data_IF_605000578061
#
_entry.id   IF_605000578061
#
_cell.length_a   1.000
_cell.length_b   1.000
_cell.length_c   1.000
_cell.angle_alpha   90.00
_cell.angle_beta   90.00
_cell.angle_gamma   90.00
#
_symmetry.space_group_name_H-M   'P 1'
#
loop_
_entity.id
_entity.type
_entity.pdbx_description
1 polymer ?
#
# COMPACT_ATOMS: atom_id res chain seq x y z
N UNK A 1 -3.24 -20.15 -3.74
CA UNK A 1 -1.64 -19.43 -3.16
C UNK A 1 -1.65 -18.10 -4.10
N UNK A 2 -0.44 -17.51 -3.04
CA UNK A 2 -0.52 -16.73 -3.26
C UNK A 2 0.66 -16.17 -4.54
N UNK A 3 0.00 -15.07 -5.25
CA UNK A 3 1.22 -15.03 -6.59
C UNK A 3 2.75 -14.49 -6.05
N UNK A 4 3.77 -14.83 -6.79
CA UNK A 4 5.01 -14.46 -6.32
C UNK A 4 4.85 -13.17 -6.90
N UNK A 5 5.62 -12.16 -6.10
CA UNK A 5 5.59 -10.66 -6.24
C UNK A 5 6.85 -10.58 -6.96
N UNK A 6 6.85 -9.82 -8.41
CA UNK A 6 8.09 -10.06 -9.43
C UNK A 6 8.48 -8.47 -9.96
N UNK A 7 7.44 -7.51 -9.63
CA UNK A 7 7.32 -6.46 -9.68
C UNK A 7 9.01 -5.22 -8.93
N UNK A 8 9.18 -4.28 -9.23
CA UNK A 8 9.97 -3.25 -8.46
C UNK A 8 9.06 -1.84 -7.93
N UNK A 9 8.00 -1.98 -7.88
CA UNK A 9 7.02 -1.04 -7.25
C UNK A 9 5.87 -1.14 -6.79
N UNK A 10 5.85 -0.77 -5.15
CA UNK A 10 4.84 -0.84 -4.50
C UNK A 10 3.76 0.45 -3.52
N UNK A 11 2.70 -0.08 -3.99
CA UNK A 11 1.98 1.55 -3.05
C UNK A 11 1.45 1.42 -2.13
N UNK A 12 1.94 1.53 -0.52
CA UNK A 12 1.56 1.63 0.49
C UNK A 12 -0.18 2.46 0.81
N UNK A 13 -1.07 1.68 1.26
CA UNK A 13 -2.41 2.12 1.50
C UNK A 13 -2.62 2.95 2.79
N UNK A 14 -1.32 3.90 2.83
CA UNK A 14 -1.17 4.50 4.64
C UNK A 14 -0.96 6.23 4.41
N UNK A 15 -1.49 7.49 4.97
CA UNK A 15 -1.15 8.36 4.70
C UNK A 15 -0.17 8.68 5.78
N UNK A 16 0.43 7.92 6.91
CA UNK A 16 1.28 7.75 7.78
C UNK A 16 2.91 7.33 7.42
N UNK A 17 3.30 8.62 7.69
CA UNK A 17 4.39 8.73 6.78
C UNK A 17 5.20 7.92 7.82
N UNK A 18 5.34 8.16 8.85
CA UNK A 18 6.01 7.00 9.72
C UNK A 18 6.19 5.50 9.44
N UNK A 19 4.59 5.12 9.49
CA UNK A 19 4.58 3.63 9.32
C UNK A 19 5.24 3.79 7.42
N UNK A 20 5.40 4.23 6.52
CA UNK A 20 5.76 4.65 5.30
C UNK A 20 7.11 4.64 5.13
N UNK A 21 7.90 5.40 6.07
CA UNK A 21 9.36 4.82 6.18
C UNK A 21 10.03 3.80 6.91
N UNK A 22 9.04 3.17 7.84
CA UNK A 22 9.52 1.98 8.38
C UNK A 22 9.18 0.79 7.18
N UNK A 23 8.67 0.83 6.41
CA UNK A 23 7.88 -0.38 5.56
C UNK A 23 9.01 -0.22 4.18
N UNK A 24 8.97 0.84 3.85
CA UNK A 24 10.12 1.34 2.75
C UNK A 24 11.75 1.16 3.04
N UNK A 25 11.96 1.37 4.35
CA UNK A 25 13.43 0.80 4.64
C UNK A 25 13.51 -0.63 4.85
N UNK A 26 12.39 -1.55 5.40
CA UNK A 26 12.22 -2.98 4.99
C UNK A 26 12.40 -3.47 3.73
N UNK A 27 12.09 -2.93 2.84
CA UNK A 27 11.64 -3.03 1.14
C UNK A 27 13.13 -2.75 0.48
N UNK A 28 13.58 -2.00 1.18
CA UNK A 28 15.09 -1.50 0.12
C UNK A 28 16.23 -2.18 -0.02
N UNK A 29 16.30 -3.35 0.48
CA UNK A 29 17.19 -4.24 -0.12
C UNK A 29 16.88 -5.32 -0.76
N UNK A 30 15.57 -5.00 -1.20
CA UNK A 30 15.26 -5.81 -2.19
C UNK A 30 14.65 -5.18 -3.37
N UNK A 31 15.31 -3.81 -3.66
CA UNK A 31 14.82 -2.68 -4.60
C UNK A 31 14.07 -2.63 -4.79
N UNK A 32 12.66 -2.90 -4.39
CA UNK A 32 11.24 -2.01 -4.23
C UNK A 32 11.17 -0.69 -3.59
N UNK A 33 10.71 0.11 -5.20
CA UNK A 33 10.67 1.32 -4.63
C UNK A 33 8.89 1.63 -4.16
N UNK A 34 8.64 2.07 -3.14
CA UNK A 34 7.38 2.21 -1.58
C UNK A 34 7.41 3.84 -2.23
N UNK A 35 5.81 3.42 -2.35
CA UNK A 35 4.68 4.88 -3.03
C UNK A 35 3.73 5.09 -1.48
N UNK A 36 3.24 5.99 -1.55
CA UNK A 36 2.28 6.29 -0.44
C UNK A 36 0.77 6.72 -1.22
N UNK A 37 -0.02 5.83 -0.66
CA UNK A 37 -1.56 6.66 -1.06
C UNK A 37 -1.02 8.30 -0.59
N UNK A 38 -0.85 9.00 0.10
CA UNK A 38 -0.18 10.20 0.50
C UNK A 38 0.64 10.93 -0.12
N UNK A 39 1.75 9.98 -0.10
CA UNK A 39 2.22 11.01 -2.09
C UNK A 39 2.07 11.41 -3.32
N UNK A 40 0.87 10.18 -3.63
CA UNK A 40 -0.08 10.46 -4.90
C UNK A 40 -1.12 10.60 -4.98
N UNK A 41 -1.50 11.80 -3.61
CA UNK A 41 -3.03 12.58 -3.40
C UNK A 41 -4.08 11.53 -3.47
N UNK A 42 -4.14 10.51 -2.90
CA UNK A 42 -4.64 8.83 -2.94
C UNK A 42 -6.13 9.20 -2.30
N UNK A 43 -7.62 9.22 -2.73
CA UNK A 43 -8.22 9.95 -1.15
C UNK A 43 -8.02 8.67 -0.01
N UNK A 44 -8.39 8.32 0.89
CA UNK A 44 -8.75 7.97 2.15
C UNK A 44 -10.16 7.06 1.97
N UNK A 45 -10.23 5.85 1.50
CA UNK A 45 -11.49 4.74 1.25
C UNK A 45 -12.13 5.11 2.44
N UNK A 46 -13.62 4.82 3.13
CA UNK A 46 -14.24 4.41 4.39
C UNK A 46 -14.19 3.31 4.82
N UNK A 47 -14.00 3.08 5.76
CA UNK A 47 -13.40 1.75 6.66
C UNK A 47 -14.69 1.07 6.97
N UNK A 48 -15.54 0.54 6.23
CA UNK A 48 -16.61 -0.42 6.54
C UNK A 48 -16.70 -1.30 6.93
N UNK A 49 -15.65 -1.93 7.09
CA UNK A 49 -15.47 -3.11 7.35
C UNK A 49 -15.36 -3.62 9.19
N UNK A 50 -15.82 -4.95 9.25
CA UNK A 50 -15.98 -4.79 10.79
C UNK A 50 -14.76 -5.71 11.23
N UNK A 51 -13.70 -5.36 10.73
CA UNK A 51 -12.16 -6.45 11.02
C UNK A 51 -11.55 -5.82 10.26
N UNK A 52 -9.76 -5.72 10.89
CA UNK A 52 -8.60 -5.09 10.98
C UNK A 52 -8.57 -5.48 9.30
N UNK A 53 -8.60 -6.07 9.49
CA UNK A 53 -8.25 -7.40 7.93
C UNK A 53 -8.95 -6.88 6.58
N UNK A 54 -10.36 -6.79 6.54
CA UNK A 54 -11.11 -6.20 6.31
C UNK A 54 -11.08 -4.73 5.72
N UNK A 55 -10.68 -3.84 6.51
CA UNK A 55 -10.11 -2.74 6.38
C UNK A 55 -8.97 -2.51 5.52
N UNK A 56 -7.93 -3.34 6.10
CA UNK A 56 -6.64 -3.67 5.29
C UNK A 56 -6.83 -3.02 3.86
N UNK A 57 -7.58 -4.67 3.18
CA UNK A 57 -7.69 -5.32 1.79
C UNK A 57 -8.98 -3.92 1.17
N UNK A 58 -9.50 -3.45 2.11
CA UNK A 58 -10.32 -2.75 1.26
C UNK A 58 -9.34 -1.10 1.23
N UNK A 59 -8.68 -0.91 1.98
CA UNK A 59 -7.58 0.02 1.74
C UNK A 59 -6.32 0.03 0.55
N UNK A 60 -6.42 -1.40 0.47
CA UNK A 60 -4.92 -1.63 -0.75
C UNK A 60 -5.61 -1.71 -1.51
N UNK A 61 -6.74 -2.59 -1.75
CA UNK A 61 -7.69 -2.44 -3.25
C UNK A 61 -7.87 -0.74 -3.67
N UNK A 62 -8.60 -0.01 -2.70
CA UNK A 62 -8.40 0.98 -3.81
C UNK A 62 -7.18 1.99 -3.78
N UNK A 63 -5.81 1.92 -3.23
CA UNK A 63 -4.70 2.03 -3.54
C UNK A 63 -4.19 1.87 -4.64
N UNK A 64 -4.44 0.49 -5.17
CA UNK A 64 -3.71 -0.28 -6.26
C UNK A 64 -4.57 -0.03 -7.56
N UNK A 65 -5.97 0.45 -7.25
CA UNK A 65 -6.62 0.79 -8.26
C UNK A 65 -6.31 2.50 -8.59
N UNK A 66 -6.05 2.78 -7.68
CA UNK A 66 -6.35 4.21 -8.07
C UNK A 66 -4.79 4.94 -8.65
N UNK A 67 -3.65 3.76 -7.88
CA UNK A 67 -2.18 4.18 -8.43
C UNK A 67 -1.89 3.30 -9.54
N UNK A 68 -2.73 2.21 -10.26
CA UNK A 68 -2.22 1.60 -10.87
C UNK A 68 -0.77 0.75 -10.97
N UNK A 69 -0.95 0.12 -9.33
CA UNK A 69 0.47 -0.36 -8.70
C UNK A 69 -0.11 -1.43 -7.69
N UNK A 70 0.53 -2.79 -7.61
CA UNK A 70 0.56 -3.72 -6.71
C UNK A 70 0.51 -2.98 -5.11
N UNK A 71 -0.64 -3.17 -4.57
CA UNK A 71 -0.38 -2.80 -2.86
C UNK A 71 -0.92 -3.52 -1.74
#
# INVERSE_FOLDING_TARGET
>A
MARRFTEKKLVIASHNKGKIKEIGDLLAPFGIEVFSAGDLDLPEPEETEKTFIGNAQLKSTAAATAANLPA
#
